data_IF_816378694090
#
_entry.id   IF_816378694090
#
_cell.length_a   1.000
_cell.length_b   1.000
_cell.length_c   1.000
_cell.angle_alpha   90.00
_cell.angle_beta   90.00
_cell.angle_gamma   90.00
#
_symmetry.space_group_name_H-M   'P 1'
#
loop_
_entity.id
_entity.type
_entity.pdbx_description
1 polymer ?
#
# COMPACT_ATOMS: atom_id res chain seq x y z
N UNK A 1 14.20 -8.04 0.99
CA UNK A 1 13.62 -7.05 1.78
C UNK A 1 12.85 -8.01 2.40
N UNK A 2 12.02 -7.66 3.63
CA UNK A 2 10.76 -8.71 4.33
C UNK A 2 9.13 -7.62 4.02
N UNK A 3 8.63 -7.63 3.14
CA UNK A 3 7.49 -6.71 2.95
C UNK A 3 5.80 -7.39 3.70
N UNK A 4 5.91 -6.53 5.18
CA UNK A 4 4.39 -6.90 5.67
C UNK A 4 2.91 -5.85 5.40
N UNK A 5 2.01 -6.45 4.48
CA UNK A 5 1.18 -5.32 4.25
C UNK A 5 -0.02 -6.13 4.87
N UNK A 6 -0.40 -5.11 6.07
CA UNK A 6 -1.41 -4.88 7.14
C UNK A 6 -2.75 -4.33 6.45
N UNK A 7 -3.81 -4.53 6.05
CA UNK A 7 -5.29 -4.09 5.79
C UNK A 7 -5.92 -3.82 6.94
N UNK A 8 -6.51 -3.07 7.40
CA UNK A 8 -7.59 -2.33 8.76
C UNK A 8 -8.15 -2.13 7.82
N UNK A 9 -9.83 -3.21 8.39
CA UNK A 9 -11.22 -3.10 7.57
C UNK A 9 -11.41 -3.01 6.38
N UNK A 10 -10.75 -3.31 5.21
CA UNK A 10 -11.31 -3.30 4.07
C UNK A 10 -10.38 -5.20 3.70
N UNK A 11 -10.84 -5.23 2.26
CA UNK A 11 -9.83 -6.21 1.01
C UNK A 11 -9.05 -5.41 0.53
N UNK A 12 -8.18 -5.90 0.31
CA UNK A 12 -6.74 -5.61 -0.44
C UNK A 12 -6.91 -6.23 -2.16
N UNK A 13 -7.14 -5.25 -3.04
CA UNK A 13 -7.46 -6.11 -4.71
C UNK A 13 -5.60 -5.93 -4.70
N UNK A 14 -5.56 -6.78 -5.82
CA UNK A 14 -4.43 -7.39 -6.04
C UNK A 14 -3.50 -6.31 -6.85
N UNK A 15 -4.42 -4.71 -7.19
CA UNK A 15 -4.12 -4.03 -7.90
C UNK A 15 -3.34 -2.96 -6.92
N UNK A 16 -4.16 -2.75 -5.95
CA UNK A 16 -3.47 -1.87 -4.68
C UNK A 16 -2.09 -2.65 -4.06
N UNK A 17 -1.98 -4.58 -4.05
CA UNK A 17 -0.65 -4.97 -3.57
C UNK A 17 0.76 -4.29 -5.13
N UNK A 18 0.13 -4.49 -6.30
CA UNK A 18 1.00 -4.13 -7.55
C UNK A 18 1.38 -2.76 -7.43
N UNK A 19 0.75 -1.64 -6.87
CA UNK A 19 0.96 -0.19 -6.71
C UNK A 19 2.33 -0.21 -5.36
N UNK A 20 1.86 -0.69 -4.72
CA UNK A 20 2.94 -0.95 -3.31
C UNK A 20 4.24 -1.77 -3.65
N UNK A 21 4.13 -2.57 -4.11
CA UNK A 21 5.37 -3.63 -5.08
C UNK A 21 6.19 -2.40 -6.10
N UNK A 22 5.95 -1.70 -6.74
CA UNK A 22 6.26 -0.91 -7.67
C UNK A 22 7.09 0.19 -6.96
N UNK A 23 6.21 0.93 -5.83
CA UNK A 23 6.68 1.91 -5.02
C UNK A 23 7.99 1.58 -4.05
N UNK A 24 7.86 0.15 -3.75
CA UNK A 24 8.98 -0.59 -2.92
C UNK A 24 10.26 -0.68 -3.76
N UNK A 25 9.60 -0.93 -5.28
CA UNK A 25 10.91 -1.38 -6.27
C UNK A 25 11.63 -0.15 -6.09
N UNK A 26 11.09 0.86 -6.55
CA UNK A 26 11.52 2.08 -6.14
C UNK A 26 12.36 2.66 -4.87
N UNK A 27 12.09 2.39 -4.17
CA UNK A 27 12.91 2.12 -2.67
C UNK A 27 14.72 1.51 -2.51
N UNK A 28 14.61 0.19 -3.09
CA UNK A 28 15.24 -0.86 -3.28
C UNK A 28 16.48 -0.34 -4.29
N UNK A 29 15.68 0.54 -5.71
CA UNK A 29 17.03 1.33 -6.56
C UNK A 29 17.83 2.47 -6.03
N UNK A 30 17.43 2.82 -5.49
CA UNK A 30 17.84 4.16 -4.16
C UNK A 30 18.58 3.31 -2.97
N UNK A 31 18.14 2.97 -2.57
CA UNK A 31 18.42 2.38 -0.83
C UNK A 31 18.53 1.06 -1.01
N UNK A 32 19.98 0.80 -1.03
CA UNK A 32 20.38 -0.75 -0.87
C UNK A 32 20.81 -1.31 0.45
N UNK A 33 19.86 -0.73 1.35
CA UNK A 33 20.34 -1.83 2.57
C UNK A 33 18.51 -1.48 3.22
N UNK A 34 17.58 -1.84 2.45
CA UNK A 34 16.13 -1.56 2.84
C UNK A 34 15.91 -2.93 3.31
N UNK A 35 16.24 -3.26 4.53
CA UNK A 35 16.18 -4.88 5.34
C UNK A 35 14.57 -5.17 5.61
N UNK A 36 13.52 -4.59 6.27
CA UNK A 36 12.39 -4.16 6.67
C UNK A 36 11.39 -3.26 5.99
N UNK A 37 10.02 -3.39 5.63
CA UNK A 37 9.06 -2.47 5.26
C UNK A 37 8.14 -3.33 6.01
N UNK A 38 7.18 -2.40 6.44
CA UNK A 38 5.70 -2.33 6.92
C UNK A 38 4.78 -1.39 6.46
N UNK A 39 3.83 -2.55 5.36
CA UNK A 39 2.92 -1.05 4.85
C UNK A 39 1.49 -0.96 5.93
N UNK A 40 0.92 0.00 5.56
CA UNK A 40 -0.37 -0.46 6.64
C UNK A 40 -1.34 0.52 5.85
N UNK A 41 -2.09 0.15 5.19
CA UNK A 41 -3.55 0.27 4.60
C UNK A 41 -4.51 1.00 5.83
N UNK A 42 -5.09 2.08 5.61
CA UNK A 42 -6.22 2.66 6.78
C UNK A 42 -7.01 3.02 5.37
N UNK A 43 -8.76 2.89 5.65
CA UNK A 43 -9.47 3.23 5.18
C UNK A 43 -9.51 4.57 6.12
N UNK A 44 -9.72 5.93 4.96
CA UNK A 44 -10.31 7.18 6.05
C UNK A 44 -11.60 7.09 5.88
N UNK A 45 -12.00 7.47 7.44
CA UNK A 45 -13.15 7.51 7.59
C UNK A 45 -14.33 8.62 7.26
N UNK A 46 -13.80 9.35 6.09
CA UNK A 46 -14.91 10.30 5.38
C UNK A 46 -16.19 9.60 5.38
N UNK A 47 -17.17 10.49 6.04
CA UNK A 47 -18.49 10.27 5.79
C UNK A 47 -18.70 10.34 4.48
N UNK A 48 -18.45 11.10 3.76
CA UNK A 48 -18.27 11.45 2.12
C UNK A 48 -18.19 10.75 1.27
N UNK A 49 -19.13 9.55 0.66
CA UNK A 49 -19.36 8.52 -0.33
C UNK A 49 -18.84 9.41 -1.87
N UNK A 50 -17.68 9.88 -2.06
CA UNK A 50 -17.16 10.40 -3.27
C UNK A 50 -16.61 9.44 -3.88
N UNK A 51 -17.55 8.09 -4.12
CA UNK A 51 -16.71 7.37 -5.25
C UNK A 51 -18.42 7.72 -5.68
N UNK A 52 -18.81 8.98 -7.03
CA UNK A 52 -19.38 8.93 -8.11
C UNK A 52 -18.73 9.15 -9.33
N UNK A 53 -17.93 7.88 -10.15
CA UNK A 53 -17.71 7.94 -11.17
C UNK A 53 -18.86 8.92 -12.10
N UNK A 54 -18.47 10.03 -13.06
CA UNK A 54 -19.20 10.27 -14.23
C UNK A 54 -18.71 9.80 -15.12
#
# INVERSE_FOLDING_TARGET
MKVNVHAVNFNVDRKLIGYVQERLDKLEKYYGKVVYSDVFFKLDNTSDKENKIA
#
